data_IF_875330149704
#
_entry.id   IF_875330149704
#
_cell.length_a   1.000
_cell.length_b   1.000
_cell.length_c   1.000
_cell.angle_alpha   90.00
_cell.angle_beta   90.00
_cell.angle_gamma   90.00
#
_symmetry.space_group_name_H-M   'P 1'
#
loop_
_entity.id
_entity.type
_entity.pdbx_description
1 polymer ?
#
# COMPACT_ATOMS: atom_id res chain seq x y z
N UNK A 1 -10.73 -21.53 12.24
CA UNK A 1 -10.83 -21.05 11.07
C UNK A 1 -10.55 -19.32 11.10
N UNK A 2 -10.28 -18.63 10.38
CA UNK A 2 -10.25 -17.23 10.32
C UNK A 2 -12.09 -16.87 9.53
N UNK A 3 -12.70 -16.13 10.39
CA UNK A 3 -13.95 -15.73 9.66
C UNK A 3 -13.74 -14.55 8.96
N UNK A 4 -14.67 -14.32 8.21
CA UNK A 4 -14.83 -13.14 6.80
C UNK A 4 -14.65 -11.83 7.69
N UNK A 5 -15.09 -11.46 9.10
CA UNK A 5 -15.17 -10.18 9.40
C UNK A 5 -13.86 -10.10 9.78
N UNK A 6 -12.99 -10.86 10.51
CA UNK A 6 -11.84 -10.91 10.69
C UNK A 6 -10.57 -10.51 9.67
N UNK A 7 -10.85 -11.57 8.32
CA UNK A 7 -10.04 -11.03 7.40
C UNK A 7 -10.54 -9.85 6.60
N UNK A 8 -11.76 -9.37 6.94
CA UNK A 8 -12.04 -7.91 6.82
C UNK A 8 -11.24 -6.57 6.89
N UNK A 9 -10.97 -6.68 8.53
CA UNK A 9 -10.19 -5.82 9.29
C UNK A 9 -8.76 -5.98 8.80
N UNK A 10 -8.60 -6.93 8.70
CA UNK A 10 -6.47 -7.05 8.00
C UNK A 10 -6.63 -6.53 6.77
N UNK A 11 -7.32 -7.03 6.25
CA UNK A 11 -7.39 -5.80 4.54
C UNK A 11 -7.60 -4.96 4.96
N UNK A 12 -8.32 -4.04 5.20
CA UNK A 12 -8.71 -2.74 5.82
C UNK A 12 -7.21 -2.45 6.27
N UNK A 13 -6.93 -2.63 7.05
CA UNK A 13 -5.66 -2.55 8.27
C UNK A 13 -4.20 -2.38 6.86
N UNK A 14 -4.00 -3.76 6.58
CA UNK A 14 -3.14 -3.36 5.30
C UNK A 14 -3.35 -2.46 3.85
N UNK A 15 -3.91 -1.76 3.85
CA UNK A 15 -4.19 -1.36 2.77
C UNK A 15 -4.10 0.46 2.77
N UNK A 16 -4.66 0.28 4.45
CA UNK A 16 -4.41 1.78 4.86
C UNK A 16 -2.18 2.12 5.20
N UNK A 17 -1.87 1.05 5.64
CA UNK A 17 -0.93 1.01 6.04
C UNK A 17 0.11 1.05 4.74
N UNK A 18 -0.29 0.24 3.42
CA UNK A 18 0.29 0.66 2.40
C UNK A 18 0.95 2.00 1.76
N UNK A 19 -0.78 3.03 2.31
CA UNK A 19 -1.15 4.58 1.78
C UNK A 19 -0.14 5.06 2.31
N UNK A 20 0.24 4.98 3.52
CA UNK A 20 1.04 5.27 4.87
C UNK A 20 2.85 5.21 4.26
N UNK A 21 2.80 3.88 3.89
CA UNK A 21 4.32 3.79 3.51
C UNK A 21 4.44 4.20 2.28
N UNK A 22 4.13 3.82 1.64
CA UNK A 22 3.73 4.69 -0.06
C UNK A 22 3.97 6.06 0.00
N UNK A 23 3.40 7.02 0.67
CA UNK A 23 3.33 8.64 1.38
C UNK A 23 4.61 9.11 1.67
N UNK A 24 5.07 8.02 2.76
CA UNK A 24 6.77 8.08 3.19
C UNK A 24 7.64 7.24 2.33
N UNK A 25 7.77 7.06 1.37
CA UNK A 25 8.76 6.37 0.60
C UNK A 25 8.70 7.25 -0.50
N UNK A 26 7.17 8.50 -1.07
CA UNK A 26 8.12 9.35 -1.53
C UNK A 26 8.63 10.71 -1.56
N UNK A 27 7.93 10.75 0.06
CA UNK A 27 8.48 11.68 0.63
C UNK A 27 10.60 11.82 0.80
N UNK A 28 10.57 10.40 1.41
CA UNK A 28 12.38 9.99 1.17
C UNK A 28 13.01 10.29 -0.10
N UNK A 29 11.94 9.97 -0.74
CA UNK A 29 12.52 9.61 -2.79
C UNK A 29 13.26 11.32 -2.76
N UNK A 30 11.85 12.12 -2.37
CA UNK A 30 12.35 13.77 -3.08
C UNK A 30 13.96 14.11 -2.20
N UNK A 31 14.02 13.92 -0.93
CA UNK A 31 14.89 14.41 0.05
C UNK A 31 15.97 13.35 -0.74
N UNK A 32 15.92 12.61 -1.13
CA UNK A 32 16.91 11.66 -1.58
C UNK A 32 17.35 12.08 -3.00
N UNK A 33 16.72 12.62 -3.83
CA UNK A 33 16.78 13.47 -4.91
C UNK A 33 17.39 14.28 -4.94
N UNK A 34 17.01 15.59 -3.73
CA UNK A 34 17.61 16.54 -3.28
C UNK A 34 18.63 16.36 -2.93
N UNK A 35 19.63 15.25 -2.45
CA UNK A 35 20.72 15.28 -2.36
C UNK A 35 21.77 14.50 -3.02
N UNK A 36 21.08 14.91 -4.42
CA UNK A 36 22.06 13.86 -5.09
C UNK A 36 21.96 12.37 -5.36
N UNK A 37 21.05 12.16 -4.63
CA UNK A 37 20.91 10.40 -4.43
C UNK A 37 19.42 9.73 -5.83
N UNK A 38 19.94 10.13 -7.00
CA UNK A 38 18.69 9.79 -7.92
C UNK A 38 18.96 8.23 -7.93
N UNK A 39 19.39 7.52 -8.17
CA UNK A 39 19.05 5.67 -7.85
C UNK A 39 18.54 5.69 -6.62
N UNK A 40 18.62 6.37 -5.32
CA UNK A 40 17.95 6.38 -4.50
C UNK A 40 16.77 6.57 -4.56
N UNK A 41 16.19 7.39 -5.32
CA UNK A 41 15.32 8.34 -5.70
C UNK A 41 14.15 7.46 -6.20
N UNK A 42 14.78 6.90 -7.46
CA UNK A 42 14.39 5.80 -8.00
C UNK A 42 13.51 4.94 -7.71
N UNK A 43 14.62 4.13 -6.87
CA UNK A 43 14.08 2.90 -6.24
C UNK A 43 12.98 2.81 -5.30
N UNK A 44 12.50 4.15 -4.59
CA UNK A 44 11.91 5.01 -3.54
C UNK A 44 10.97 5.03 -4.32
N UNK A 45 10.75 5.43 -5.26
CA UNK A 45 9.41 5.58 -6.40
C UNK A 45 8.67 4.69 -6.64
N UNK A 46 9.71 3.28 -7.06
CA UNK A 46 9.52 2.09 -7.73
C UNK A 46 8.49 1.48 -6.31
N UNK A 47 9.27 1.51 -4.95
CA UNK A 47 8.98 0.96 -3.71
C UNK A 47 7.08 1.75 -3.14
N UNK A 48 7.22 3.10 -3.70
CA UNK A 48 6.02 3.61 -3.49
C UNK A 48 4.47 3.14 -4.65
N UNK A 49 5.00 2.61 -5.59
CA UNK A 49 4.12 2.38 -6.31
C UNK A 49 3.69 0.53 -6.47
N UNK A 50 5.00 -0.15 -5.63
CA UNK A 50 4.63 -1.42 -5.58
C UNK A 50 3.44 -1.41 -4.25
N UNK A 51 3.60 -0.27 -3.43
CA UNK A 51 2.79 -0.11 -1.93
C UNK A 51 1.28 -0.25 -2.64
N UNK A 52 1.04 1.14 -3.64
CA UNK A 52 0.16 1.25 -4.29
C UNK A 52 -0.55 0.32 -5.06
N UNK A 53 0.10 -0.24 -5.87
CA UNK A 53 -0.65 -1.40 -6.32
C UNK A 53 -1.20 -2.83 -5.42
N UNK A 54 -0.30 -2.77 -4.35
CA UNK A 54 -0.67 -3.96 -3.24
C UNK A 54 -1.97 -3.53 -2.45
N UNK A 55 -2.16 -2.07 -2.57
CA UNK A 55 -2.95 -1.45 -1.68
C UNK A 55 -4.53 -1.65 -3.11
N UNK A 56 -4.42 -1.42 -3.75
CA UNK A 56 -5.75 -1.73 -4.89
C UNK A 56 -6.17 -2.99 -4.94
N UNK A 57 -4.92 -4.14 -4.71
CA UNK A 57 -5.45 -5.72 -4.57
C UNK A 57 -6.34 -5.92 -3.48
N UNK A 58 -6.03 -5.28 -2.60
CA UNK A 58 -6.66 -5.03 -1.14
C UNK A 58 -7.76 -4.85 -1.30
N UNK A 59 -7.89 -3.27 -1.58
CA UNK A 59 -8.91 -2.73 -1.88
C UNK A 59 -10.34 -3.47 -2.29
N UNK A 60 -9.73 -4.04 -3.62
CA UNK A 60 -10.34 -5.43 -4.48
C UNK A 60 -10.80 -6.75 -3.88
N UNK A 61 -9.77 -7.03 -2.91
CA UNK A 61 -10.44 -8.18 -1.59
C UNK A 61 -11.51 -7.76 -1.04
N UNK A 62 -11.79 -6.99 -0.52
CA UNK A 62 -12.62 -6.41 0.27
C UNK A 62 -13.35 -5.92 -0.25
N UNK A 63 -13.44 -5.27 -1.19
CA UNK A 63 -15.11 -5.11 -2.09
C UNK A 63 -15.37 -6.96 -2.67
N UNK A 64 -14.56 -7.87 -2.88
CA UNK A 64 -15.69 -9.17 -3.29
C UNK A 64 -16.08 -9.82 -2.20
N UNK A 65 -15.65 -9.51 -1.20
CA UNK A 65 -15.92 -10.09 -0.09
C UNK A 65 -16.85 -9.12 0.63
N UNK A 66 -17.31 -8.27 0.69
CA UNK A 66 -18.39 -7.79 1.06
C UNK A 66 -19.43 -8.22 -0.25
N UNK A 67 -19.02 -8.52 -1.23
CA UNK A 67 -20.48 -8.93 -2.34
C UNK A 67 -20.43 -10.23 -1.67
N UNK A 68 -19.92 -10.63 -1.53
CA UNK A 68 -20.40 -12.59 -1.40
C UNK A 68 -20.70 -12.64 0.17
N UNK A 69 -21.11 -11.44 0.79
CA UNK A 69 -22.12 -11.44 2.12
C UNK A 69 -23.40 -10.91 2.29
N UNK A 70 -23.80 -10.63 0.63
CA UNK A 70 -25.10 -10.10 0.11
C UNK A 70 -26.22 -11.35 -0.17
#
# INVERSE_FOLDING_TARGET
>A
MMQPEKLKIKLEHWAGHNSSHAAGFRKQAQEAGEMGHQDIEAELLLAAEGMDRAGSHLQRAIEILGDTQD
#
